data_IF_392198900436
#
_entry.id   IF_392198900436
#
_cell.length_a   1.000
_cell.length_b   1.000
_cell.length_c   1.000
_cell.angle_alpha   90.00
_cell.angle_beta   90.00
_cell.angle_gamma   90.00
#
_symmetry.space_group_name_H-M   'P 1'
#
loop_
_entity.id
_entity.type
_entity.pdbx_description
1 polymer ?
#
# COMPACT_ATOMS: atom_id res chain seq x y z
N UNK A 1 33.53 -33.86 63.59
CA UNK A 1 34.58 -33.63 62.12
C UNK A 1 34.45 -34.09 60.43
N UNK A 2 33.17 -33.75 60.10
CA UNK A 2 33.34 -33.56 58.65
C UNK A 2 33.42 -34.45 57.71
N UNK A 3 32.75 -34.64 56.98
CA UNK A 3 32.88 -34.57 55.20
C UNK A 3 32.77 -35.33 54.56
N UNK A 4 31.20 -35.96 54.47
CA UNK A 4 31.29 -37.22 53.20
C UNK A 4 30.62 -36.29 52.09
N UNK A 5 31.18 -35.80 51.21
CA UNK A 5 30.46 -35.80 49.43
C UNK A 5 30.87 -36.62 48.68
N UNK A 6 29.37 -37.23 48.47
CA UNK A 6 29.95 -38.36 47.24
C UNK A 6 28.32 -38.19 46.72
N UNK A 7 29.06 -37.41 45.20
CA UNK A 7 28.06 -37.27 43.84
C UNK A 7 27.63 -38.33 43.56
N UNK A 8 26.51 -37.78 42.88
CA UNK A 8 25.75 -38.82 42.50
C UNK A 8 24.78 -37.60 40.84
N UNK A 9 25.21 -37.92 39.47
CA UNK A 9 24.24 -37.59 38.69
C UNK A 9 23.07 -38.10 38.54
N UNK A 10 22.14 -37.66 38.67
CA UNK A 10 20.60 -38.55 37.61
C UNK A 10 20.27 -36.83 36.88
N UNK A 11 20.11 -37.57 35.72
CA UNK A 11 19.26 -37.10 34.94
C UNK A 11 18.14 -37.16 35.02
N UNK A 12 17.37 -36.01 34.63
CA UNK A 12 15.97 -35.71 34.38
C UNK A 12 15.49 -35.90 32.88
N UNK A 13 15.03 -37.06 32.63
CA UNK A 13 13.99 -37.78 31.47
C UNK A 13 12.74 -36.97 31.47
N UNK A 14 12.73 -36.15 30.54
CA UNK A 14 11.09 -35.58 30.12
C UNK A 14 10.30 -36.33 29.48
N UNK A 15 9.45 -36.36 30.11
CA UNK A 15 8.13 -37.53 29.95
C UNK A 15 7.13 -37.26 29.63
N UNK A 16 6.35 -37.13 28.76
CA UNK A 16 5.34 -36.94 28.22
C UNK A 16 3.75 -36.99 29.03
N UNK A 17 3.23 -35.87 29.21
CA UNK A 17 1.41 -35.90 29.02
C UNK A 17 0.86 -36.03 30.62
N UNK A 18 1.48 -35.13 31.59
CA UNK A 18 0.72 -35.06 32.97
C UNK A 18 0.74 -33.78 33.40
N UNK A 19 -0.33 -33.19 33.61
CA UNK A 19 -0.49 -31.60 34.33
C UNK A 19 -0.11 -32.33 35.86
N UNK A 20 0.66 -32.28 36.50
CA UNK A 20 0.97 -32.49 37.98
C UNK A 20 -0.39 -30.98 38.96
N UNK A 21 -1.04 -31.60 39.19
CA UNK A 21 -1.72 -30.27 40.26
C UNK A 21 -0.54 -30.19 41.51
N UNK A 22 -0.25 -28.86 41.84
CA UNK A 22 0.42 -28.10 42.45
C UNK A 22 0.17 -28.11 44.19
N UNK A 23 -1.11 -29.54 44.51
CA UNK A 23 -0.88 -29.86 45.71
C UNK A 23 -0.53 -30.73 46.39
N UNK A 24 0.62 -31.28 45.89
CA UNK A 24 1.69 -33.03 46.43
C UNK A 24 3.10 -32.58 46.76
N UNK A 25 2.82 -31.46 46.76
CA UNK A 25 4.12 -31.04 47.21
C UNK A 25 4.55 -30.16 48.48
N UNK A 26 3.98 -30.63 49.46
CA UNK A 26 4.12 -30.10 50.77
C UNK A 26 3.96 -30.70 51.83
N UNK A 27 4.45 -31.73 51.95
CA UNK A 27 4.34 -32.62 53.43
C UNK A 27 5.90 -33.44 53.83
N UNK A 28 7.03 -32.14 54.32
CA UNK A 28 7.77 -32.38 55.50
C UNK A 28 7.95 -31.13 56.09
N UNK A 29 7.41 -30.51 56.93
CA UNK A 29 7.96 -29.71 57.87
C UNK A 29 7.50 -29.17 58.64
N UNK A 30 7.31 -29.02 60.51
CA UNK A 30 6.50 -28.57 61.22
C UNK A 30 7.23 -27.55 61.55
N UNK A 31 5.92 -26.61 62.05
CA UNK A 31 6.56 -25.47 62.62
C UNK A 31 5.72 -23.97 62.45
N UNK A 32 5.02 -23.20 63.44
CA UNK A 32 5.11 -21.99 63.49
C UNK A 32 4.48 -21.05 62.61
N UNK A 33 3.05 -20.49 62.77
CA UNK A 33 2.34 -19.18 62.36
C UNK A 33 3.20 -17.93 61.90
N UNK A 34 2.87 -17.88 60.88
CA UNK A 34 3.59 -16.17 60.63
C UNK A 34 3.99 -15.45 59.79
N UNK A 35 3.27 -15.25 58.20
CA UNK A 35 3.31 -14.19 57.15
C UNK A 35 2.63 -15.02 55.93
N UNK A 36 1.25 -13.68 55.91
CA UNK A 36 0.56 -14.30 54.82
C UNK A 36 1.10 -13.29 53.35
N UNK A 37 2.15 -12.67 53.42
CA UNK A 37 2.95 -12.01 52.64
C UNK A 37 3.74 -12.85 51.84
N UNK A 38 4.07 -14.57 51.93
CA UNK A 38 4.77 -14.97 51.58
C UNK A 38 4.47 -15.30 50.36
N UNK A 39 3.19 -15.77 49.94
CA UNK A 39 2.26 -17.11 49.40
C UNK A 39 2.10 -16.21 48.02
N UNK A 40 1.63 -14.36 47.90
CA UNK A 40 1.29 -13.67 47.08
C UNK A 40 2.77 -13.83 46.57
N UNK A 41 3.98 -13.76 47.46
CA UNK A 41 5.15 -13.28 46.70
C UNK A 41 5.97 -14.40 45.82
N UNK A 42 5.76 -15.80 46.28
CA UNK A 42 5.77 -17.23 45.89
C UNK A 42 5.07 -17.04 44.29
N UNK A 43 3.95 -16.93 44.41
CA UNK A 43 3.10 -16.76 43.04
C UNK A 43 3.60 -15.83 41.93
N UNK A 44 4.05 -14.43 42.43
CA UNK A 44 4.03 -13.24 41.16
C UNK A 44 5.68 -13.83 40.74
N UNK A 45 6.15 -14.37 41.87
CA UNK A 45 7.98 -14.80 41.36
C UNK A 45 7.97 -15.78 40.50
N UNK A 46 7.43 -17.29 40.62
CA UNK A 46 6.77 -18.04 39.51
C UNK A 46 6.10 -17.64 38.32
N UNK A 47 5.43 -16.64 38.38
CA UNK A 47 4.72 -16.11 37.08
C UNK A 47 5.65 -15.22 36.09
N UNK A 48 6.56 -15.00 36.93
CA UNK A 48 7.55 -13.91 36.18
C UNK A 48 8.80 -14.77 35.80
N UNK A 49 9.01 -15.97 36.05
CA UNK A 49 9.78 -17.40 35.30
C UNK A 49 9.22 -18.20 34.45
N UNK A 50 7.49 -17.99 34.27
CA UNK A 50 7.00 -18.29 33.52
C UNK A 50 7.01 -18.21 32.21
N UNK A 51 6.61 -16.72 32.20
CA UNK A 51 6.78 -15.62 31.09
C UNK A 51 7.85 -16.27 29.87
N UNK A 52 7.64 -16.69 29.21
CA UNK A 52 8.73 -16.33 27.67
C UNK A 52 9.18 -15.31 27.24
N UNK A 53 8.63 -14.52 27.94
CA UNK A 53 8.81 -13.20 26.94
C UNK A 53 9.02 -12.14 27.87
N UNK A 54 10.15 -11.18 28.34
CA UNK A 54 10.79 -10.07 29.36
C UNK A 54 9.82 -9.33 29.46
N UNK A 55 9.45 -8.72 30.59
CA UNK A 55 8.38 -7.97 31.08
C UNK A 55 8.87 -5.97 29.94
N UNK A 56 10.30 -6.34 30.26
CA UNK A 56 10.69 -4.37 29.38
C UNK A 56 10.30 -5.01 27.97
N UNK A 57 10.24 -5.87 27.28
CA UNK A 57 10.34 -6.18 25.72
C UNK A 57 8.63 -5.98 25.65
N UNK A 58 8.02 -6.55 26.37
CA UNK A 58 5.83 -6.32 26.62
C UNK A 58 5.66 -4.84 26.92
N UNK A 59 6.74 -4.64 27.82
CA UNK A 59 6.29 -3.14 28.28
C UNK A 59 6.66 -2.17 27.07
N UNK A 60 8.24 -2.37 26.38
CA UNK A 60 7.95 -1.46 24.91
C UNK A 60 7.19 -1.83 24.06
N UNK A 61 6.36 -3.23 23.36
CA UNK A 61 5.22 -3.21 22.65
C UNK A 61 4.52 -2.78 22.54
N UNK A 62 3.57 -2.91 24.10
CA UNK A 62 2.68 -2.02 24.62
C UNK A 62 2.39 -0.58 24.34
N UNK A 63 3.62 0.15 24.78
CA UNK A 63 4.18 1.37 24.36
C UNK A 63 3.82 1.61 22.44
N UNK A 64 4.78 1.41 22.25
CA UNK A 64 4.99 1.46 20.34
C UNK A 64 3.92 0.74 20.46
N UNK A 65 3.00 -0.05 20.33
CA UNK A 65 1.36 -0.21 19.70
C UNK A 65 0.31 0.76 20.27
N UNK A 66 0.73 1.52 21.10
CA UNK A 66 -0.67 2.01 21.90
C UNK A 66 -0.05 3.58 20.73
N UNK A 67 1.18 4.25 20.71
CA UNK A 67 1.88 5.06 19.94
C UNK A 67 1.08 4.87 18.22
N UNK A 68 1.53 3.52 17.68
CA UNK A 68 1.02 3.47 16.39
C UNK A 68 -0.81 3.29 16.28
N UNK A 69 -1.36 3.46 17.24
CA UNK A 69 -2.77 3.34 17.45
C UNK A 69 -3.44 4.45 16.95
N UNK A 70 -2.92 5.45 17.77
CA UNK A 70 -2.64 6.82 18.14
C UNK A 70 -2.78 8.07 16.92
N UNK A 71 -1.71 7.43 16.02
CA UNK A 71 -0.95 8.07 14.92
C UNK A 71 -2.05 7.30 14.15
N UNK A 72 -2.37 5.85 13.66
CA UNK A 72 -3.03 5.28 12.89
C UNK A 72 -4.34 5.74 12.73
N UNK A 73 -5.02 6.32 13.96
CA UNK A 73 -6.15 6.79 14.02
C UNK A 73 -6.32 8.39 13.36
N UNK A 74 -5.49 9.16 13.77
CA UNK A 74 -5.44 10.49 13.44
C UNK A 74 -4.73 10.78 11.86
N UNK A 75 -3.79 9.80 11.27
CA UNK A 75 -2.92 9.60 10.15
C UNK A 75 -4.23 9.15 8.99
N UNK A 76 -5.50 8.35 9.15
CA UNK A 76 -5.86 8.05 8.64
C UNK A 76 -7.41 8.95 8.00
N UNK A 77 -7.86 8.99 9.35
CA UNK A 77 -8.79 9.90 9.44
C UNK A 77 -8.58 11.51 8.81
N UNK A 78 -7.38 11.58 9.08
CA UNK A 78 -6.87 12.98 8.28
C UNK A 78 -6.81 12.81 6.70
N UNK A 79 -6.45 11.79 6.68
CA UNK A 79 -6.59 11.34 4.66
C UNK A 79 -7.56 11.57 4.28
N UNK A 80 -8.47 10.43 4.78
CA UNK A 80 -9.94 10.85 4.30
C UNK A 80 -10.20 11.79 4.28
N UNK A 81 -10.45 12.59 5.17
CA UNK A 81 -11.04 14.08 5.04
C UNK A 81 -10.42 14.94 4.38
N UNK A 82 -9.41 14.14 3.88
CA UNK A 82 -8.47 15.39 3.25
C UNK A 82 -8.98 14.96 1.62
N UNK A 83 -9.27 14.10 1.22
CA UNK A 83 -9.84 13.47 0.12
C UNK A 83 -10.96 13.51 -0.06
N UNK A 84 -11.83 13.30 0.48
CA UNK A 84 -13.21 13.84 0.71
C UNK A 84 -13.39 15.43 0.22
N UNK A 85 -12.54 16.48 0.75
CA UNK A 85 -13.18 17.60 0.89
C UNK A 85 -12.25 18.52 -0.13
N UNK A 86 -11.17 17.77 -0.40
CA UNK A 86 -10.44 18.50 -1.72
C UNK A 86 -10.47 17.94 -3.15
N UNK A 87 -11.26 18.54 -4.20
CA UNK A 87 -11.88 18.63 -5.42
C UNK A 87 -10.70 17.92 -6.25
N UNK A 88 -9.48 18.68 -6.25
CA UNK A 88 -8.98 18.30 -7.12
C UNK A 88 -7.79 17.04 -6.61
N UNK A 89 -7.91 16.31 -6.12
CA UNK A 89 -7.76 15.07 -5.44
C UNK A 89 -8.39 13.84 -6.04
N UNK A 90 -9.77 14.24 -6.50
CA UNK A 90 -10.78 13.14 -6.59
C UNK A 90 -10.57 12.46 -7.89
N UNK A 91 -10.14 11.63 -7.53
CA UNK A 91 -9.88 10.45 -8.64
C UNK A 91 -10.52 8.76 -8.55
N UNK A 92 -10.13 7.62 -9.23
CA UNK A 92 -10.14 6.87 -9.35
C UNK A 92 -9.62 6.38 -7.51
N UNK A 93 -8.28 6.31 -8.39
CA UNK A 93 -7.12 5.57 -7.19
C UNK A 93 -7.31 6.21 -5.34
N UNK A 94 -7.87 7.67 -5.62
CA UNK A 94 -7.94 7.95 -3.98
C UNK A 94 -9.49 7.59 -3.23
N UNK A 95 -10.30 6.86 -4.43
CA UNK A 95 -11.43 6.46 -3.74
C UNK A 95 -11.11 5.09 -3.18
N UNK A 96 -10.32 4.40 -4.18
CA UNK A 96 -9.17 3.18 -3.17
C UNK A 96 -8.52 3.32 -2.11
N UNK A 97 -7.79 4.38 -1.95
CA UNK A 97 -7.20 5.31 -0.70
C UNK A 97 -8.08 5.49 0.47
N UNK A 98 -9.07 5.93 0.16
CA UNK A 98 -9.80 6.10 1.48
C UNK A 98 -9.98 4.66 1.61
N UNK A 99 -10.71 3.59 1.14
CA UNK A 99 -11.02 2.61 1.34
C UNK A 99 -10.18 1.88 2.18
N UNK A 100 -8.78 1.89 1.75
CA UNK A 100 -7.37 1.60 2.49
C UNK A 100 -7.46 1.56 4.10
N UNK A 101 -7.60 3.10 4.06
CA UNK A 101 -7.77 4.41 5.09
C UNK A 101 -8.75 3.87 6.12
N UNK A 102 -10.24 3.53 5.70
CA UNK A 102 -11.19 2.90 6.52
C UNK A 102 -10.80 1.61 6.98
N UNK A 103 -10.13 0.50 6.08
CA UNK A 103 -9.49 -1.10 6.61
C UNK A 103 -8.70 -0.53 7.43
N UNK A 104 -7.62 0.43 7.68
CA UNK A 104 -6.36 0.65 8.54
C UNK A 104 -7.04 1.39 9.94
N UNK A 105 -7.80 2.06 9.94
CA UNK A 105 -8.45 2.56 10.88
C UNK A 105 -9.72 1.67 11.72
N UNK A 106 -10.65 0.87 10.71
CA UNK A 106 -10.90 -0.11 11.59
C UNK A 106 -9.96 -0.98 12.72
N UNK A 107 -8.73 -1.64 12.23
CA UNK A 107 -7.48 -2.01 12.83
C UNK A 107 -7.36 -1.36 13.63
N UNK A 108 -6.85 0.19 14.01
CA UNK A 108 -6.27 0.73 14.94
C UNK A 108 -7.39 0.81 15.91
N UNK A 109 -8.77 1.16 15.72
CA UNK A 109 -9.93 1.18 16.51
C UNK A 109 -10.13 -0.16 17.25
N UNK A 110 -10.42 -1.38 16.23
CA UNK A 110 -10.70 -2.67 17.57
C UNK A 110 -9.51 -3.42 17.38
N UNK A 111 -8.55 -3.61 17.05
CA UNK A 111 -7.51 -4.72 17.48
C UNK A 111 -6.52 -4.50 17.79
N UNK A 112 -5.87 -2.59 17.92
CA UNK A 112 -4.74 -2.30 18.41
C UNK A 112 -4.83 -2.12 20.36
N UNK A 113 -6.29 -1.45 20.60
CA UNK A 113 -6.56 -1.52 21.87
C UNK A 113 -6.26 -3.06 22.59
N UNK A 114 -6.68 -4.24 22.16
CA UNK A 114 -6.63 -5.21 23.12
C UNK A 114 -5.20 -5.97 22.70
N UNK A 115 -4.77 -5.97 21.79
CA UNK A 115 -3.38 -6.52 21.48
C UNK A 115 -2.44 -5.31 22.09
N UNK A 116 -2.78 -3.98 22.70
CA UNK A 116 -1.92 -3.24 23.87
C UNK A 116 -1.95 -4.00 24.96
N UNK A 117 -3.48 -3.89 25.28
CA UNK A 117 -4.09 -4.83 26.50
C UNK A 117 -3.45 -5.93 26.91
N UNK A 118 -3.20 -6.93 25.74
CA UNK A 118 -2.60 -8.33 25.99
C UNK A 118 -0.85 -8.25 26.42
N UNK A 119 -0.28 -6.76 25.88
CA UNK A 119 1.58 -6.79 26.17
C UNK A 119 1.09 -6.15 27.21
N UNK A 120 0.34 -5.18 27.84
CA UNK A 120 0.51 -4.91 29.44
C UNK A 120 0.49 -5.65 30.24
N UNK A 121 -0.63 -7.15 30.11
CA UNK A 121 -1.07 -8.33 31.11
C UNK A 121 -0.13 -9.28 30.47
N UNK A 122 0.58 -9.49 29.37
CA UNK A 122 1.41 -10.33 29.34
C UNK A 122 0.75 -11.49 29.13
N UNK A 123 -0.48 -11.90 28.46
CA UNK A 123 -1.60 -12.61 28.13
C UNK A 123 -2.92 -12.48 27.61
N UNK A 124 -3.17 -13.03 27.24
CA UNK A 124 -4.76 -12.87 26.33
C UNK A 124 -5.47 -12.98 27.82
N UNK A 125 -6.40 -12.38 28.60
CA UNK A 125 -7.43 -12.58 29.34
C UNK A 125 -8.56 -12.38 29.09
N UNK A 126 -9.02 -11.55 27.42
CA UNK A 126 -10.89 -11.72 27.16
C UNK A 126 -11.66 -12.28 26.61
N UNK A 127 -11.24 -13.59 27.03
CA UNK A 127 -12.07 -15.18 26.68
C UNK A 127 -11.66 -15.62 25.43
N UNK A 128 -12.38 -16.15 24.55
CA UNK A 128 -12.16 -17.35 23.63
C UNK A 128 -12.89 -16.39 22.40
N UNK A 129 -14.09 -15.74 22.59
CA UNK A 129 -15.23 -15.58 21.72
C UNK A 129 -14.32 -13.64 21.19
N UNK A 130 -13.30 -13.04 21.91
CA UNK A 130 -12.87 -11.71 21.73
C UNK A 130 -11.46 -12.41 20.74
N UNK A 131 -10.87 -13.49 21.50
CA UNK A 131 -9.91 -13.87 20.48
C UNK A 131 -10.15 -14.20 19.38
N UNK A 132 -11.35 -15.32 19.01
CA UNK A 132 -11.70 -15.05 17.69
C UNK A 132 -11.81 -13.70 17.07
N UNK A 133 -12.85 -12.84 17.69
CA UNK A 133 -13.55 -11.91 16.82
C UNK A 133 -11.95 -10.35 16.09
N UNK A 134 -11.44 -10.58 17.42
CA UNK A 134 -10.25 -9.88 16.77
C UNK A 134 -9.00 -10.17 16.23
N UNK A 135 -8.96 -11.32 15.91
CA UNK A 135 -7.77 -12.50 15.44
C UNK A 135 -8.75 -12.60 13.73
N UNK A 136 -10.34 -12.17 13.72
CA UNK A 136 -11.04 -12.27 12.12
C UNK A 136 -11.04 -10.89 11.68
N UNK A 137 -11.08 -10.11 12.14
CA UNK A 137 -10.90 -8.96 12.57
C UNK A 137 -9.03 -8.35 11.53
N UNK A 138 -8.74 -8.65 12.40
CA UNK A 138 -7.17 -8.28 12.15
C UNK A 138 -6.61 -8.92 11.09
N UNK A 139 -6.85 -10.76 10.50
CA UNK A 139 -6.18 -10.99 8.76
C UNK A 139 -7.28 -10.35 8.03
N UNK A 140 -8.63 -10.38 8.11
CA UNK A 140 -9.52 -9.56 7.32
C UNK A 140 -8.96 -8.12 6.98
N UNK A 141 -8.53 -7.13 7.87
CA UNK A 141 -8.43 -5.39 7.45
C UNK A 141 -7.12 -6.07 7.24
N UNK A 142 -6.00 -6.37 7.11
CA UNK A 142 -4.71 -6.92 6.24
C UNK A 142 -4.87 -7.27 4.90
N UNK A 143 -5.90 -8.32 5.17
CA UNK A 143 -6.31 -8.70 3.55
C UNK A 143 -7.07 -7.49 2.71
N UNK A 144 -8.08 -6.79 3.80
CA UNK A 144 -8.79 -5.70 2.39
C UNK A 144 -7.50 -4.48 2.10
N UNK A 145 -6.43 -4.34 3.11
CA UNK A 145 -5.78 -3.27 2.91
C UNK A 145 -4.74 -3.59 1.96
N UNK A 146 -4.56 -5.24 1.51
CA UNK A 146 -3.39 -5.28 0.52
C UNK A 146 -4.18 -5.67 -0.80
N UNK A 147 -5.46 -6.05 -0.91
CA UNK A 147 -6.48 -6.18 -1.90
C UNK A 147 -6.80 -4.79 -2.29
N UNK A 148 -6.73 -3.28 -1.36
CA UNK A 148 -6.96 -2.06 -1.75
C UNK A 148 -5.72 -1.66 -2.65
N UNK A 149 -4.71 -2.05 -1.89
CA UNK A 149 -3.15 -1.50 -2.93
C UNK A 149 -2.80 -2.05 -4.32
N UNK A 150 -3.09 -3.79 -4.02
CA UNK A 150 -3.75 -4.62 -5.45
C UNK A 150 -4.32 -3.42 -6.71
N UNK A 151 -5.72 -3.01 -6.65
CA UNK A 151 -6.74 -2.41 -6.82
C UNK A 151 -6.04 -0.94 -7.37
N UNK A 152 -5.18 -0.20 -6.39
CA UNK A 152 -4.86 0.97 -6.89
C UNK A 152 -3.48 0.51 -7.75
N UNK A 153 -2.90 -0.38 -7.57
CA UNK A 153 -1.90 -0.48 -9.03
C UNK A 153 -2.29 -0.94 -10.06
N UNK A 154 -3.46 -1.92 -9.91
CA UNK A 154 -3.84 -2.34 -11.38
C UNK A 154 -4.58 -0.68 -12.38
N UNK A 155 -5.18 -0.21 -10.80
CA UNK A 155 -5.98 1.45 -11.78
C UNK A 155 -4.46 1.99 -12.67
N UNK A 156 -3.52 2.35 -11.71
CA UNK A 156 -2.28 2.66 -12.49
C UNK A 156 -1.52 1.89 -13.77
N UNK A 157 -1.94 0.85 -13.88
CA UNK A 157 -1.18 0.11 -14.95
C UNK A 157 -2.79 0.23 -15.61
N UNK A 158 -3.72 0.09 -15.72
CA UNK A 158 -4.88 0.24 -16.72
C UNK A 158 -4.49 1.82 -17.53
N UNK A 159 -4.71 2.80 -16.35
CA UNK A 159 -4.41 4.11 -16.94
C UNK A 159 -3.11 4.31 -17.82
N UNK A 160 -2.08 3.63 -17.38
CA UNK A 160 -0.64 4.11 -18.18
C UNK A 160 -0.47 3.30 -19.71
N UNK A 161 -1.06 2.07 -19.41
CA UNK A 161 -0.53 1.39 -20.65
C UNK A 161 -2.06 0.93 -21.33
N UNK A 162 -3.42 1.43 -21.10
CA UNK A 162 -4.77 0.67 -21.61
C UNK A 162 -5.62 2.11 -21.49
N UNK A 163 -5.02 3.13 -22.07
CA UNK A 163 -6.15 4.38 -21.50
C UNK A 163 -7.12 4.38 -22.58
N UNK A 164 -7.44 3.77 -23.67
CA UNK A 164 -8.37 3.61 -24.16
C UNK A 164 -9.42 2.77 -23.63
N UNK A 165 -9.43 2.12 -22.61
CA UNK A 165 -10.39 0.87 -21.67
C UNK A 165 -10.56 1.31 -20.29
N UNK A 166 -9.69 2.38 -20.40
CA UNK A 166 -9.53 3.24 -18.69
C UNK A 166 -11.63 3.79 -18.23
N UNK A 167 -11.94 4.33 -19.22
CA UNK A 167 -12.89 5.07 -19.11
C UNK A 167 -14.15 3.95 -18.95
N UNK A 168 -13.88 2.35 -19.79
CA UNK A 168 -14.86 1.22 -19.65
C UNK A 168 -14.90 0.90 -18.43
N UNK A 169 -13.68 0.17 -17.89
CA UNK A 169 -13.55 -0.16 -16.46
C UNK A 169 -14.11 0.72 -15.38
N UNK A 170 -13.72 1.68 -15.06
CA UNK A 170 -13.87 2.35 -13.95
C UNK A 170 -14.72 3.53 -13.85
N UNK A 171 -16.28 3.07 -14.22
CA UNK A 171 -17.24 3.85 -13.85
C UNK A 171 -17.61 3.64 -12.56
N UNK A 172 -18.42 4.36 -11.91
CA UNK A 172 -18.99 4.64 -10.19
C UNK A 172 -19.58 3.44 -10.16
N UNK A 173 -20.18 2.84 -10.95
CA UNK A 173 -20.99 1.64 -10.38
C UNK A 173 -19.97 0.04 -9.97
N UNK A 174 -19.35 -0.11 -10.90
CA UNK A 174 -18.15 -1.01 -10.97
C UNK A 174 -16.92 -0.71 -9.87
N UNK A 175 -16.61 0.71 -9.82
CA UNK A 175 -15.79 0.85 -8.70
C UNK A 175 -16.42 0.59 -7.20
N UNK A 176 -17.61 0.72 -7.20
CA UNK A 176 -18.16 0.59 -5.62
C UNK A 176 -18.37 -1.00 -5.73
N UNK A 177 -18.21 -1.70 -6.35
CA UNK A 177 -18.54 -3.54 -7.07
C UNK A 177 -17.31 -4.25 -6.86
N UNK A 178 -16.24 -3.53 -6.92
CA UNK A 178 -14.73 -4.06 -7.08
C UNK A 178 -14.28 -3.47 -5.53
N UNK A 179 -14.58 -2.32 -4.73
CA UNK A 179 -14.54 -2.17 -3.45
C UNK A 179 -15.39 -3.32 -2.15
N UNK A 180 -16.44 -3.54 -2.85
CA UNK A 180 -17.37 -4.76 -2.11
C UNK A 180 -16.71 -6.11 -2.13
N UNK A 181 -16.34 -6.14 -3.76
CA UNK A 181 -15.71 -7.47 -3.51
C UNK A 181 -14.01 -7.30 -3.05
N UNK A 182 -13.63 -6.74 -2.57
CA UNK A 182 -11.82 -6.42 -2.22
C UNK A 182 -12.61 -6.83 -0.22
N UNK A 183 -13.46 -6.28 -0.14
CA UNK A 183 -14.04 -6.28 1.46
C UNK A 183 -14.78 -7.81 1.66
N UNK A 184 -15.66 -8.45 0.68
CA UNK A 184 -16.58 -9.48 1.05
C UNK A 184 -15.21 -10.70 0.36
N UNK A 185 -14.30 -10.83 -0.66
CA UNK A 185 -13.52 -11.78 -0.37
C UNK A 185 -12.38 -11.76 0.76
N UNK A 186 -12.12 -10.18 1.11
CA UNK A 186 -11.28 -10.58 2.50
C UNK A 186 -11.80 -11.55 3.89
N UNK A 187 -12.91 -11.18 4.06
CA UNK A 187 -13.61 -11.72 4.87
C UNK A 187 -14.53 -12.94 4.85
N UNK A 188 -15.07 -13.02 3.78
CA UNK A 188 -15.77 -13.79 3.52
C UNK A 188 -14.77 -15.56 3.01
N UNK A 189 -13.42 -15.43 2.86
CA UNK A 189 -12.98 -16.10 2.80
C UNK A 189 -12.53 -17.06 4.01
N UNK A 190 -12.35 -16.59 5.05
CA UNK A 190 -11.85 -16.57 6.02
C UNK A 190 -13.18 -17.17 7.33
N UNK A 191 -14.45 -17.30 6.31
CA UNK A 191 -15.89 -17.75 7.34
C UNK A 191 -15.71 -19.57 7.72
N UNK A 192 -14.80 -20.31 6.59
CA UNK A 192 -14.62 -21.86 7.20
C UNK A 192 -13.65 -21.48 7.99
N UNK A 193 -13.20 -21.25 8.41
CA UNK A 193 -12.14 -21.12 9.98
C UNK A 193 -12.73 -20.60 10.93
N UNK A 194 -13.71 -19.53 10.56
CA UNK A 194 -14.48 -18.72 11.72
C UNK A 194 -15.97 -20.00 12.30
N UNK A 195 -16.41 -20.36 11.26
CA UNK A 195 -17.09 -21.95 11.64
C UNK A 195 -16.23 -23.10 11.88
N UNK A 196 -15.50 -23.30 12.18
CA UNK A 196 -14.66 -24.22 12.54
C UNK A 196 -14.12 -25.82 11.34
N UNK A 197 -15.40 -24.87 10.19
CA UNK A 197 -15.09 -26.36 9.32
C UNK A 197 -13.42 -26.52 8.57
N UNK A 198 -12.57 -25.68 8.12
CA UNK A 198 -11.14 -25.66 8.08
C UNK A 198 -10.10 -25.02 9.18
N UNK A 199 -9.50 -25.35 10.29
CA UNK A 199 -9.46 -24.97 11.05
C UNK A 199 -10.10 -23.84 11.83
N UNK A 200 -9.54 -23.47 12.98
CA UNK A 200 -9.95 -22.28 14.00
C UNK A 200 -9.33 -21.31 14.36
N UNK A 201 -9.84 -20.15 14.80
CA UNK A 201 -9.66 -19.27 15.88
C UNK A 201 -9.24 -19.42 17.03
N UNK A 202 -8.05 -19.35 17.41
CA UNK A 202 -8.03 -19.31 19.16
C UNK A 202 -6.41 -18.72 19.59
N UNK A 203 -6.09 -18.95 21.47
CA UNK A 203 -4.97 -18.28 21.34
C UNK A 203 -3.98 -19.31 21.88
N UNK A 204 -2.93 -19.47 20.88
CA UNK A 204 -1.92 -19.69 20.75
C UNK A 204 -0.87 -19.63 22.33
N UNK A 205 -0.76 -20.29 22.94
CA UNK A 205 0.10 -20.18 24.40
C UNK A 205 1.70 -20.24 24.26
N UNK A 206 2.13 -21.15 23.36
CA UNK A 206 3.39 -20.55 22.49
C UNK A 206 4.12 -18.97 22.37
N UNK A 207 2.64 -18.70 21.26
CA UNK A 207 3.24 -17.60 20.68
C UNK A 207 2.84 -16.14 21.71
N UNK A 208 1.62 -16.93 22.84
CA UNK A 208 1.38 -15.65 23.99
C UNK A 208 -0.07 -15.06 22.82
N UNK A 209 -0.68 -15.53 21.92
CA UNK A 209 -1.11 -14.60 21.01
C UNK A 209 -2.13 -14.84 20.22
N UNK A 210 -3.72 -14.34 20.18
CA UNK A 210 -4.78 -15.10 18.97
C UNK A 210 -4.14 -15.33 17.25
N UNK A 211 -4.20 -16.76 17.20
CA UNK A 211 -4.27 -16.91 15.72
C UNK A 211 -4.86 -17.80 15.07
N UNK A 212 -4.73 -18.11 13.99
CA UNK A 212 -4.73 -20.00 13.42
C UNK A 212 -4.47 -20.51 13.85
N UNK A 213 -5.17 -21.44 14.22
CA UNK A 213 -4.79 -22.71 15.12
C UNK A 213 -5.85 -23.49 13.87
N UNK A 214 -5.02 -24.94 13.95
CA UNK A 214 -5.47 -26.12 13.33
C UNK A 214 -6.67 -26.90 13.96
N UNK A 215 -7.62 -27.45 13.65
CA UNK A 215 -8.59 -28.04 13.84
C UNK A 215 -8.43 -29.48 14.53
N UNK A 216 -9.38 -30.08 14.99
CA UNK A 216 -9.19 -31.22 15.72
C UNK A 216 -8.87 -31.86 15.06
N UNK A 217 -9.03 -32.31 13.52
CA UNK A 217 -8.40 -33.33 12.48
C UNK A 217 -6.77 -32.76 11.70
N UNK A 218 -6.46 -31.65 12.80
CA UNK A 218 -4.99 -31.32 12.20
C UNK A 218 -5.06 -30.91 11.18
N UNK A 219 -6.31 -30.19 10.26
CA UNK A 219 -5.95 -29.21 9.23
C UNK A 219 -5.69 -27.93 9.64
N UNK A 220 -5.08 -26.73 8.95
CA UNK A 220 -5.44 -25.48 9.27
C UNK A 220 -5.13 -24.77 7.64
N UNK A 221 -5.88 -23.81 7.74
CA UNK A 221 -6.45 -22.62 6.76
C UNK A 221 -5.16 -21.76 6.45
N UNK A 222 -4.23 -21.47 7.56
CA UNK A 222 -2.95 -20.53 7.53
C UNK A 222 -2.33 -20.93 6.93
N UNK A 223 -2.05 -21.76 6.18
CA UNK A 223 -1.02 -21.45 4.91
C UNK A 223 -1.99 -21.34 3.43
N UNK A 224 -3.27 -21.72 3.33
CA UNK A 224 -3.86 -21.26 2.12
C UNK A 224 -4.12 -19.54 2.34
N UNK A 225 -4.40 -18.99 3.54
CA UNK A 225 -4.80 -17.74 3.86
C UNK A 225 -3.49 -16.94 3.32
N UNK A 226 -2.55 -17.75 3.47
CA UNK A 226 -1.37 -17.09 3.13
C UNK A 226 -0.71 -16.77 1.93
N UNK A 227 -1.38 -17.99 1.28
CA UNK A 227 -0.69 -17.94 -0.88
C UNK A 227 -1.42 -17.51 -1.13
N UNK A 228 -2.98 -17.42 -1.01
CA UNK A 228 -4.27 -16.49 -1.52
C UNK A 228 -4.23 -15.59 -1.21
N UNK A 229 -4.82 -15.34 -0.18
CA UNK A 229 -4.63 -13.83 0.51
C UNK A 229 -3.57 -12.68 0.63
N UNK A 230 -2.47 -13.35 0.29
CA UNK A 230 -1.05 -12.82 0.72
C UNK A 230 -0.16 -12.83 -0.60
N UNK A 231 0.10 -14.04 -0.85
CA UNK A 231 1.10 -14.08 -2.10
C UNK A 231 0.48 -13.71 -3.79
N UNK A 232 -0.32 -14.63 -3.75
CA UNK A 232 -1.40 -13.82 -5.57
C UNK A 232 -1.24 -12.79 -4.80
N UNK A 233 -1.93 -11.72 -4.47
CA UNK A 233 -1.77 -10.17 -4.71
C UNK A 233 -0.56 -9.33 -4.45
N UNK A 234 0.36 -9.85 -3.98
CA UNK A 234 1.82 -9.50 -4.09
C UNK A 234 2.38 -9.85 -5.48
N UNK A 235 1.98 -11.36 -6.14
CA UNK A 235 2.54 -11.41 -7.52
C UNK A 235 2.00 -10.42 -8.60
N UNK A 236 0.88 -10.58 -8.53
CA UNK A 236 -0.46 -9.68 -9.42
C UNK A 236 0.15 -8.18 -9.60
N UNK A 237 0.71 -7.70 -8.01
CA UNK A 237 1.29 -6.26 -7.76
C UNK A 237 2.91 -6.16 -8.55
N UNK A 238 2.97 -6.89 -8.71
CA UNK A 238 4.70 -7.26 -9.13
C UNK A 238 4.83 -7.28 -10.34
N UNK A 239 3.97 -8.27 -11.29
CA UNK A 239 3.71 -8.03 -12.76
C UNK A 239 3.18 -6.93 -13.06
N UNK A 240 2.08 -6.38 -12.40
CA UNK A 240 1.20 -4.70 -12.92
C UNK A 240 2.33 -3.42 -12.79
N UNK A 241 3.65 -3.73 -11.79
CA UNK A 241 4.38 -2.52 -12.06
C UNK A 241 5.42 -3.22 -13.05
N UNK A 242 6.22 -4.81 -13.09
CA UNK A 242 6.66 -4.96 -14.31
C UNK A 242 6.31 -4.44 -15.51
N UNK A 243 5.23 -4.26 -15.85
CA UNK A 243 4.39 -3.91 -17.25
C UNK A 243 4.32 -2.37 -16.97
N UNK A 244 4.02 -1.86 -16.21
CA UNK A 244 4.03 -0.34 -15.97
C UNK A 244 5.59 0.19 -16.43
N UNK A 245 6.71 -0.32 -15.75
CA UNK A 245 8.14 0.14 -16.06
C UNK A 245 8.49 -0.55 -17.29
N UNK A 246 7.85 -1.43 -18.05
CA UNK A 246 8.14 -1.54 -19.25
C UNK A 246 7.98 -0.59 -20.81
N UNK A 247 6.36 -0.36 -20.18
CA UNK A 247 5.73 0.54 -21.23
C UNK A 247 6.00 1.67 -21.18
N UNK A 248 6.75 2.45 -20.08
CA UNK A 248 7.11 3.56 -19.95
C UNK A 248 8.60 3.67 -20.35
N UNK A 249 9.48 2.84 -20.61
CA UNK A 249 10.84 2.61 -21.50
C UNK A 249 10.49 2.77 -22.73
N UNK A 250 9.71 1.65 -22.74
CA UNK A 250 9.29 1.52 -24.63
C UNK A 250 8.76 2.53 -25.46
N UNK A 251 7.90 3.40 -24.24
CA UNK A 251 7.25 5.16 -24.77
C UNK A 251 8.48 6.14 -25.00
N UNK A 252 9.69 6.30 -23.97
CA UNK A 252 10.97 6.95 -24.20
C UNK A 252 11.39 6.22 -25.38
N UNK A 253 12.04 5.22 -25.42
CA UNK A 253 12.64 4.63 -26.83
C UNK A 253 12.13 4.95 -27.96
N UNK A 254 10.76 4.90 -28.16
CA UNK A 254 10.13 5.12 -29.53
C UNK A 254 10.14 6.50 -29.78
N UNK A 255 9.35 7.42 -28.84
CA UNK A 255 9.78 9.06 -28.89
C UNK A 255 11.73 9.72 -28.99
N UNK A 256 12.57 8.56 -28.34
CA UNK A 256 14.08 9.09 -28.75
C UNK A 256 14.11 8.75 -30.11
N UNK A 257 13.76 7.68 -30.87
CA UNK A 257 13.99 7.08 -32.17
C UNK A 257 13.24 7.93 -33.34
N UNK A 258 11.70 8.48 -32.83
CA UNK A 258 11.25 9.88 -33.58
C UNK A 258 12.36 10.78 -33.67
N UNK A 259 12.60 11.32 -32.51
CA UNK A 259 13.63 12.34 -32.53
C UNK A 259 14.74 12.41 -33.75
N UNK A 260 15.53 10.88 -33.63
CA UNK A 260 16.77 10.81 -34.39
C UNK A 260 16.52 11.02 -35.71
N UNK A 261 15.21 10.07 -36.13
CA UNK A 261 14.50 10.01 -37.83
C UNK A 261 14.57 11.33 -37.80
N UNK A 262 13.72 12.44 -37.01
CA UNK A 262 13.51 13.95 -37.55
C UNK A 262 14.71 14.65 -37.76
N UNK A 263 16.01 14.46 -36.80
CA UNK A 263 17.12 15.39 -37.22
C UNK A 263 17.95 14.49 -38.22
N UNK A 264 17.87 13.47 -39.15
CA UNK A 264 18.29 12.83 -40.04
C UNK A 264 18.19 13.13 -41.56
N UNK A 265 16.91 14.34 -41.65
CA UNK A 265 16.22 15.05 -42.76
C UNK A 265 17.36 15.63 -43.14
N UNK A 266 18.28 15.45 -44.18
CA UNK A 266 19.13 16.53 -44.88
C UNK A 266 18.97 17.89 -44.62
N UNK A 267 19.67 18.75 -44.66
CA UNK A 267 19.75 20.01 -44.39
C UNK A 267 19.66 20.55 -45.98
N UNK A 268 20.08 19.46 -47.16
CA UNK A 268 19.77 20.00 -48.35
C UNK A 268 18.37 20.24 -48.97
N UNK A 269 17.12 19.16 -48.49
CA UNK A 269 15.98 19.47 -48.75
C UNK A 269 15.34 20.47 -48.37
N UNK A 270 16.15 21.58 -46.89
CA UNK A 270 15.65 22.83 -46.92
C UNK A 270 15.57 24.26 -47.41
N UNK A 271 16.53 24.13 -48.40
CA UNK A 271 16.88 25.50 -48.93
C UNK A 271 16.43 25.89 -50.03
N UNK A 272 15.29 24.94 -50.63
CA UNK A 272 14.29 25.23 -51.85
C UNK A 272 12.92 25.82 -51.64
N UNK A 273 12.54 26.27 -50.61
CA UNK A 273 11.51 26.97 -50.50
C UNK A 273 11.57 28.12 -50.05
N UNK A 274 12.22 29.05 -50.27
CA UNK A 274 12.24 30.85 -50.20
C UNK A 274 11.54 31.40 -51.10
N UNK A 275 10.59 31.69 -51.37
CA UNK A 275 9.66 33.02 -52.58
C UNK A 275 10.48 34.44 -51.85
N UNK A 276 11.38 34.67 -52.29
CA UNK A 276 11.74 36.26 -52.16
C UNK A 276 13.23 36.88 -52.38
N UNK A 277 13.91 36.84 -53.32
CA UNK A 277 15.14 38.26 -53.33
C UNK A 277 15.13 38.73 -54.84
N UNK A 278 14.64 40.14 -54.97
CA UNK A 278 14.16 41.26 -55.86
C UNK A 278 15.58 40.67 -57.20
N UNK A 279 15.41 41.17 -58.54
CA UNK A 279 16.50 41.19 -59.40
C UNK A 279 17.27 42.69 -58.75
N UNK A 280 18.77 42.38 -59.49
CA UNK A 280 19.33 43.15 -60.23
C UNK A 280 20.78 43.21 -60.56
N UNK A 281 19.95 43.40 -62.10
CA UNK A 281 21.35 43.29 -63.24
C UNK A 281 23.12 43.22 -62.88
N UNK A 282 23.75 42.37 -63.62
CA UNK A 282 24.84 42.78 -64.03
C UNK A 282 25.66 41.31 -64.72
N UNK A 283 25.77 40.94 -65.86
CA UNK A 283 26.85 41.12 -66.88
C UNK A 283 27.52 39.36 -66.91
N UNK A 284 27.85 38.45 -67.85
CA UNK A 284 29.08 38.44 -68.47
C UNK A 284 29.33 36.43 -67.81
N UNK A 285 29.34 35.82 -68.71
CA UNK A 285 29.82 34.98 -69.30
C UNK A 285 30.35 33.95 -69.17
N UNK A 286 29.63 32.48 -70.27
CA UNK A 286 30.22 31.62 -70.89
C UNK A 286 29.63 30.01 -70.06
N UNK A 287 29.81 29.06 -71.11
CA UNK A 287 29.10 28.08 -71.56
C UNK A 287 29.80 26.91 -70.45
N UNK A 288 28.66 26.19 -70.16
CA UNK A 288 29.07 24.92 -70.81
C UNK A 288 27.50 23.84 -70.35
N UNK A 289 27.64 23.27 -71.44
CA UNK A 289 26.11 21.88 -71.67
C UNK A 289 27.14 20.88 -70.84
N UNK A 290 25.64 20.12 -69.91
CA UNK A 290 25.80 18.92 -70.67
C UNK A 290 24.41 18.21 -69.67
N UNK A 291 23.57 17.32 -70.48
CA UNK A 291 22.49 16.69 -70.12
C UNK A 291 22.90 15.99 -68.70
N UNK A 292 21.69 16.23 -68.04
CA UNK A 292 20.66 14.41 -67.64
C UNK A 292 19.29 15.12 -67.24
N UNK A 293 18.52 13.90 -67.99
CA UNK A 293 17.08 13.99 -67.57
C UNK A 293 16.72 12.97 -66.57
N UNK A 294 16.06 13.46 -65.14
CA UNK A 294 15.44 12.18 -64.76
C UNK A 294 13.81 13.27 -64.54
N UNK A 295 13.19 12.17 -64.76
CA UNK A 295 11.14 12.55 -64.63
C UNK A 295 11.40 11.82 -63.80
N UNK A 296 10.46 12.73 -62.55
CA UNK A 296 9.49 12.14 -60.97
C UNK A 296 8.37 13.06 -61.14
N UNK A 297 7.36 12.25 -61.06
CA UNK A 297 6.50 12.84 -60.84
C UNK A 297 5.29 13.52 -59.16
N UNK A 298 4.97 14.49 -59.86
CA UNK A 298 4.36 14.94 -58.38
C UNK A 298 3.75 14.00 -57.14
N UNK A 299 4.39 14.48 -56.04
CA UNK A 299 2.98 13.97 -54.99
C UNK A 299 3.73 15.68 -54.20
N UNK A 300 2.73 16.26 -53.53
CA UNK A 300 2.48 17.73 -53.06
C UNK A 300 2.34 17.31 -51.73
N UNK A 301 3.78 18.28 -50.85
CA UNK A 301 3.47 17.74 -49.37
C UNK A 301 3.22 19.36 -48.82
N UNK A 302 1.49 19.39 -48.59
CA UNK A 302 1.90 20.89 -47.72
C UNK A 302 1.94 20.77 -46.57
N UNK A 303 3.65 21.81 -46.35
CA UNK A 303 3.84 21.71 -45.15
C UNK A 303 3.60 23.02 -44.28
N UNK A 304 2.53 22.69 -43.63
CA UNK A 304 1.98 24.16 -42.92
C UNK A 304 3.35 24.59 -41.54
N UNK A 305 3.97 25.67 -42.58
CA UNK A 305 4.90 26.43 -41.26
C UNK A 305 4.45 27.28 -40.95
N UNK A 306 4.23 27.35 -39.47
CA UNK A 306 3.62 28.41 -38.18
C UNK A 306 3.66 27.86 -37.41
N UNK A 307 3.88 26.87 -37.09
CA UNK A 307 3.75 26.25 -35.17
C UNK A 307 4.77 25.79 -33.99
N UNK A 308 6.00 26.72 -34.38
CA UNK A 308 7.26 26.07 -33.72
C UNK A 308 7.19 26.63 -31.90
N UNK A 309 6.40 28.12 -32.09
CA UNK A 309 6.43 28.37 -30.39
C UNK A 309 5.66 27.59 -29.58
N UNK A 310 3.81 27.16 -30.47
CA UNK A 310 2.85 26.20 -29.74
C UNK A 310 3.65 25.42 -29.19
N UNK A 311 3.91 24.68 -30.20
CA UNK A 311 4.62 22.65 -29.72
C UNK A 311 5.42 22.67 -28.72
N UNK A 312 6.82 23.88 -28.17
CA UNK A 312 7.73 23.65 -27.54
C UNK A 312 6.96 23.91 -26.23
N UNK A 313 5.96 24.84 -26.03
CA UNK A 313 4.76 25.08 -25.05
C UNK A 313 4.01 24.08 -24.48
N UNK A 314 3.80 23.32 -25.48
CA UNK A 314 2.98 22.21 -25.52
C UNK A 314 3.53 20.92 -24.81
N UNK A 315 4.75 20.76 -25.31
CA UNK A 315 5.53 19.41 -25.33
C UNK A 315 6.11 19.52 -23.65
N UNK A 316 6.68 20.82 -23.04
CA UNK A 316 7.07 21.71 -22.05
C UNK A 316 5.63 21.12 -20.43
N UNK A 317 4.16 21.02 -21.40
CA UNK A 317 3.24 20.94 -19.95
C UNK A 317 3.31 19.51 -20.08
N UNK A 318 3.21 18.67 -21.66
CA UNK A 318 3.07 17.29 -21.21
C UNK A 318 3.82 16.17 -20.68
N UNK A 319 5.57 16.83 -20.76
CA UNK A 319 6.35 16.50 -19.95
C UNK A 319 6.07 16.88 -18.41
N UNK A 320 5.53 17.95 -18.03
CA UNK A 320 5.61 17.71 -16.78
C UNK A 320 3.86 17.55 -16.14
N UNK A 321 2.89 17.07 -16.60
CA UNK A 321 2.14 15.84 -16.72
C UNK A 321 2.68 14.78 -16.44
N UNK A 322 3.39 14.02 -17.58
CA UNK A 322 3.87 12.68 -17.12
C UNK A 322 4.86 12.32 -16.04
N UNK A 323 5.88 13.93 -15.58
CA UNK A 323 6.77 13.50 -14.58
C UNK A 323 5.78 13.69 -13.15
N UNK A 324 4.43 14.42 -13.10
CA UNK A 324 3.28 14.35 -12.11
C UNK A 324 2.77 12.68 -11.99
N UNK A 325 2.38 12.06 -13.14
CA UNK A 325 1.48 10.91 -12.91
C UNK A 325 2.76 9.90 -12.43
N UNK A 326 4.08 10.21 -13.12
CA UNK A 326 5.41 9.53 -12.67
C UNK A 326 5.43 9.26 -11.01
N UNK A 327 4.91 10.59 -10.56
CA UNK A 327 5.83 10.93 -8.98
C UNK A 327 4.39 9.85 -7.99
N UNK A 328 3.20 10.22 -8.55
CA UNK A 328 1.75 9.21 -8.32
C UNK A 328 1.95 7.31 -8.43
N UNK A 329 2.83 7.37 -9.48
CA UNK A 329 3.18 5.84 -9.63
C UNK A 329 4.06 5.14 -8.87
N UNK A 330 5.12 6.10 -8.60
CA UNK A 330 6.49 5.65 -7.60
C UNK A 330 5.59 5.72 -5.87
N UNK A 331 4.50 6.59 -5.69
CA UNK A 331 3.94 6.91 -4.35
C UNK A 331 3.33 5.10 -4.30
N UNK A 332 2.80 5.04 -4.99
CA UNK A 332 1.81 3.81 -5.04
C UNK A 332 2.82 2.46 -5.10
N UNK A 333 4.11 2.43 -5.20
CA UNK A 333 4.92 1.63 -5.43
C UNK A 333 5.46 1.19 -3.61
N UNK A 334 5.78 2.78 -3.30
CA UNK A 334 6.35 3.00 -1.92
C UNK A 334 5.66 2.44 -0.84
N UNK A 335 3.70 2.42 -0.90
CA UNK A 335 2.88 1.63 -0.24
C UNK A 335 3.09 0.40 -0.48
N UNK A 336 3.34 -0.08 -1.09
CA UNK A 336 3.74 -1.84 -1.56
C UNK A 336 4.95 -1.95 -0.58
N UNK A 337 5.79 -1.84 -0.97
CA UNK A 337 7.24 -2.28 -0.25
C UNK A 337 7.00 -1.78 1.05
N UNK A 338 6.64 -0.75 1.62
CA UNK A 338 5.74 -0.93 2.58
C UNK A 338 5.29 -1.68 3.72
N UNK A 339 3.95 -2.36 3.09
CA UNK A 339 3.48 -3.56 3.56
C UNK A 339 3.96 -4.62 3.03
N UNK A 340 5.24 -4.79 2.47
CA UNK A 340 6.29 -6.11 2.48
C UNK A 340 6.86 -6.43 3.87
N UNK A 341 7.58 -5.10 3.56
CA UNK A 341 8.56 -4.63 4.81
C UNK A 341 7.66 -5.11 6.30
N UNK A 342 6.28 -4.43 6.68
CA UNK A 342 5.68 -4.71 8.09
C UNK A 342 5.35 -5.93 7.88
N UNK A 343 4.85 -6.81 6.40
CA UNK A 343 4.53 -8.02 6.86
C UNK A 343 5.43 -9.11 6.82
N UNK A 344 6.74 -9.12 5.76
CA UNK A 344 7.36 -10.63 5.86
C UNK A 344 7.86 -10.76 7.29
N UNK A 345 8.11 -9.52 8.35
CA UNK A 345 8.90 -10.06 9.57
C UNK A 345 8.40 -11.03 9.74
N UNK A 346 7.21 -11.08 10.80
CA UNK A 346 6.53 -11.84 10.87
C UNK A 346 6.12 -12.67 10.35
N UNK A 347 5.85 -12.71 9.31
CA UNK A 347 5.73 -14.38 8.44
C UNK A 347 7.14 -15.24 8.73
N UNK A 348 8.24 -14.61 8.46
CA UNK A 348 9.56 -15.33 8.68
C UNK A 348 9.52 -15.70 9.35
N UNK A 349 9.31 -15.07 10.61
CA UNK A 349 9.62 -15.65 12.43
C UNK A 349 8.67 -16.93 12.64
N UNK A 350 7.37 -16.57 12.36
CA UNK A 350 6.72 -18.04 12.27
C UNK A 350 6.88 -19.09 11.45
N UNK A 351 7.43 -18.78 10.42
CA UNK A 351 8.15 -19.98 9.43
C UNK A 351 9.35 -20.89 10.09
N UNK A 352 10.28 -20.08 10.56
CA UNK A 352 11.52 -20.34 10.90
C UNK A 352 11.75 -20.94 12.48
N UNK A 353 10.95 -19.96 13.61
CA UNK A 353 10.68 -20.44 14.82
C UNK A 353 9.89 -20.50 15.66
N UNK A 354 9.25 -21.88 15.30
CA UNK A 354 7.77 -22.50 15.98
C UNK A 354 7.77 -22.04 17.45
N UNK A 355 8.74 -22.97 17.65
CA UNK A 355 8.67 -22.84 19.09
C UNK A 355 9.06 -21.94 20.28
N UNK A 356 9.35 -20.43 19.21
CA UNK A 356 9.74 -19.30 19.72
C UNK A 356 10.94 -19.42 20.79
N UNK A 357 11.89 -19.63 19.65
CA UNK A 357 13.61 -19.60 21.07
C UNK A 357 14.16 -18.16 20.96
N UNK A 358 13.29 -17.06 20.20
CA UNK A 358 13.90 -16.18 19.80
C UNK A 358 12.66 -14.98 20.08
N UNK A 359 11.99 -14.79 21.67
CA UNK A 359 10.94 -14.01 22.20
C UNK A 359 10.38 -12.72 21.32
N UNK A 360 11.85 -12.10 20.92
CA UNK A 360 11.95 -10.68 20.19
C UNK A 360 11.93 -10.32 18.68
N UNK A 361 12.32 -11.72 18.34
CA UNK A 361 11.67 -11.33 16.63
C UNK A 361 10.53 -11.52 16.60
N UNK A 362 9.70 -12.51 17.50
CA UNK A 362 8.34 -12.29 17.27
C UNK A 362 7.78 -11.32 17.51
N UNK A 363 8.11 -10.63 18.45
CA UNK A 363 7.52 -9.13 19.20
C UNK A 363 7.49 -7.60 18.04
N UNK A 364 8.93 -8.05 17.86
CA UNK A 364 9.24 -6.95 16.66
C UNK A 364 8.71 -7.24 15.14
N UNK A 365 8.35 -9.01 14.85
CA UNK A 365 7.58 -9.05 13.83
C UNK A 365 5.96 -8.54 14.22
N UNK A 366 5.34 -8.39 15.16
CA UNK A 366 3.87 -7.74 15.54
C UNK A 366 4.18 -6.26 15.59
N UNK A 367 4.76 -5.93 15.90
CA UNK A 367 5.13 -4.34 16.10
C UNK A 367 5.37 -3.65 14.18
N UNK A 368 5.96 -4.79 13.56
CA UNK A 368 6.48 -4.35 12.35
C UNK A 368 4.79 -4.15 11.17
N UNK A 369 4.38 -5.39 11.75
CA UNK A 369 2.72 -5.33 11.33
C UNK A 369 1.92 -4.25 11.52
N UNK A 370 1.91 -4.17 12.99
CA UNK A 370 1.09 -2.63 13.34
C UNK A 370 1.43 -1.76 12.95
N UNK A 371 2.52 -1.41 12.49
CA UNK A 371 2.85 -0.26 11.89
C UNK A 371 2.75 -0.18 10.60
N UNK A 372 2.36 -1.09 10.07
CA UNK A 372 1.72 -1.19 8.29
C UNK A 372 0.41 -0.03 8.65
N UNK A 373 -0.32 0.09 9.47
CA UNK A 373 -1.95 0.69 9.75
C UNK A 373 -1.34 2.49 9.42
N UNK A 374 -0.04 2.69 10.05
CA UNK A 374 0.39 3.93 10.31
C UNK A 374 1.12 4.74 9.03
N UNK A 375 1.94 3.85 8.42
CA UNK A 375 2.86 4.29 7.80
C UNK A 375 2.35 4.93 6.52
N UNK A 376 1.02 4.45 5.89
CA UNK A 376 0.87 4.80 4.65
C UNK A 376 0.29 6.61 4.83
N UNK A 377 -0.37 7.38 5.71
CA UNK A 377 -0.41 8.75 5.37
C UNK A 377 0.61 9.39 5.48
N UNK A 378 1.69 8.54 6.35
CA UNK A 378 3.42 9.77 6.04
C UNK A 378 3.71 9.51 4.81
N UNK A 379 3.75 8.48 3.92
CA UNK A 379 4.04 8.74 2.74
C UNK A 379 3.48 9.49 1.94
N UNK A 380 2.17 9.36 1.88
CA UNK A 380 1.62 9.93 1.28
C UNK A 380 2.13 12.00 1.52
N UNK A 381 2.29 12.05 2.63
CA UNK A 381 3.06 13.44 2.73
C UNK A 381 4.26 13.68 2.24
N UNK A 382 5.04 12.68 2.06
CA UNK A 382 6.63 12.59 1.69
C UNK A 382 6.55 12.61 0.46
N UNK A 383 5.52 12.16 -0.53
CA UNK A 383 5.47 11.73 -1.60
C UNK A 383 4.98 12.50 -2.47
N UNK A 384 3.91 12.77 -2.43
CA UNK A 384 2.83 14.15 -3.03
C UNK A 384 2.27 15.41 -2.41
N UNK A 385 2.92 16.09 -3.39
CA UNK A 385 2.72 17.45 -2.96
C UNK A 385 1.24 18.35 -3.06
N UNK A 386 0.42 17.10 -3.55
CA UNK A 386 -0.93 17.66 -3.57
C UNK A 386 -1.97 17.07 -2.03
N UNK A 387 -1.31 16.31 -2.14
CA UNK A 387 -1.54 16.06 0.03
C UNK A 387 -1.21 16.31 0.62
N UNK A 388 0.33 17.17 0.63
CA UNK A 388 0.71 18.15 1.55
C UNK A 388 -0.79 18.74 1.57
N UNK A 389 -0.70 19.88 0.17
CA UNK A 389 -1.17 20.94 0.26
C UNK A 389 -2.51 20.67 0.83
N UNK A 390 -3.74 19.70 0.44
CA UNK A 390 -4.64 19.35 1.27
C UNK A 390 -4.63 19.66 2.46
N UNK A 391 -3.78 18.12 3.32
CA UNK A 391 -3.33 18.62 4.80
C UNK A 391 -3.00 19.53 5.54
N UNK A 392 -1.99 20.53 4.80
CA UNK A 392 -2.40 22.27 5.27
C UNK A 392 -3.46 23.00 5.05
N UNK A 393 -4.30 22.75 4.30
CA UNK A 393 -5.65 23.41 3.93
C UNK A 393 -6.55 22.94 5.42
N UNK A 394 -6.21 21.65 5.87
CA UNK A 394 -7.02 21.16 6.79
C UNK A 394 -6.71 21.45 7.64
N UNK A 395 -5.27 21.37 8.30
CA UNK A 395 -4.86 21.94 9.43
C UNK A 395 -4.59 23.52 10.25
N UNK A 396 -4.47 23.84 9.05
CA UNK A 396 -4.27 25.75 9.09
C UNK A 396 -5.67 26.83 8.62
N UNK A 397 -6.96 25.85 8.86
CA UNK A 397 -8.28 26.37 8.08
C UNK A 397 -8.53 27.31 7.31
N UNK A 398 -7.07 27.15 6.45
CA UNK A 398 -7.08 28.27 5.29
C UNK A 398 -8.18 28.42 4.37
N UNK A 399 -9.38 29.31 4.60
CA UNK A 399 -10.09 29.48 3.35
C UNK A 399 -9.83 28.70 2.25
N UNK A 400 -9.90 27.62 1.49
CA UNK A 400 -9.46 27.73 0.41
C UNK A 400 -10.38 27.92 -0.57
N UNK A 401 -9.79 29.16 -1.54
CA UNK A 401 -10.72 30.07 -2.33
C UNK A 401 -11.10 28.90 -3.63
N UNK A 402 -12.05 28.00 -2.87
CA UNK A 402 -13.12 26.80 -3.13
C UNK A 402 -14.50 27.05 -3.31
N UNK A 403 -15.00 28.69 -3.01
CA UNK A 403 -16.15 28.34 -4.20
C UNK A 403 -16.34 29.75 -5.29
N UNK A 404 -15.84 28.48 -6.38
CA UNK A 404 -16.17 29.39 -7.53
C UNK A 404 -17.16 28.35 -8.45
N UNK A 405 -18.24 29.05 -7.47
CA UNK A 405 -19.49 28.80 -8.32
C UNK A 405 -19.93 29.84 -8.42
N UNK A 406 -19.76 30.08 -10.13
CA UNK A 406 -20.04 31.83 -10.88
C UNK A 406 -21.20 31.35 -10.99
N UNK A 407 -21.77 31.87 -10.22
CA UNK A 407 -23.58 32.35 -10.64
C UNK A 407 -23.64 33.15 -11.69
N UNK A 408 -24.10 32.79 -13.05
CA UNK A 408 -24.44 33.42 -13.94
C UNK A 408 -25.93 34.51 -13.72
N UNK A 409 -26.13 35.92 -14.01
CA UNK A 409 -26.90 37.21 -13.71
C UNK A 409 -25.75 38.36 -14.52
N UNK A 410 -26.37 38.49 -15.55
CA UNK A 410 -27.19 39.59 -16.36
C UNK A 410 -26.23 41.02 -16.40
N UNK A 411 -25.20 41.02 -17.63
CA UNK A 411 -26.07 42.39 -18.60
C UNK A 411 -24.75 41.86 -19.92
N UNK A 412 -25.34 41.40 -21.01
CA UNK A 412 -25.71 42.77 -22.00
C UNK A 412 -24.96 42.93 -23.18
N UNK A 413 -24.46 42.59 -24.35
CA UNK A 413 -23.92 43.50 -25.53
C UNK A 413 -22.69 42.56 -26.10
N UNK A 414 -22.83 41.77 -26.85
CA UNK A 414 -22.40 41.36 -28.20
C UNK A 414 -22.53 40.11 -29.14
N UNK A 415 -22.77 39.79 -30.11
CA UNK A 415 -23.04 38.53 -30.75
C UNK A 415 -22.33 39.17 -32.04
N UNK A 416 -22.32 38.16 -33.14
CA UNK A 416 -21.33 37.06 -33.01
C UNK A 416 -19.68 36.98 -34.04
N UNK A 417 -19.53 35.74 -34.10
CA UNK A 417 -19.32 34.59 -34.78
C UNK A 417 -17.94 33.73 -35.53
N UNK A 418 -17.77 32.32 -36.00
CA UNK A 418 -17.79 31.17 -35.20
C UNK A 418 -16.50 30.43 -35.22
N UNK A 419 -16.22 29.25 -34.48
CA UNK A 419 -15.65 27.99 -35.03
C UNK A 419 -16.16 27.18 -34.25
N UNK A 420 -17.30 26.39 -34.57
CA UNK A 420 -16.93 24.81 -34.72
C UNK A 420 -17.03 23.69 -33.23
N UNK A 421 -18.16 23.47 -32.98
CA UNK A 421 -18.29 22.31 -32.37
C UNK A 421 -19.15 21.34 -32.73
N UNK A 422 -18.95 20.22 -33.12
CA UNK A 422 -19.75 19.35 -33.81
C UNK A 422 -20.31 18.03 -32.28
N UNK A 423 -21.71 18.35 -32.09
CA UNK A 423 -22.58 17.50 -31.24
C UNK A 423 -22.63 16.47 -31.88
N UNK A 424 -22.87 14.96 -31.69
CA UNK A 424 -23.74 13.86 -31.51
C UNK A 424 -24.14 13.07 -30.42
N UNK A 425 -25.48 13.59 -29.74
CA UNK A 425 -26.00 12.32 -29.17
C UNK A 425 -26.98 12.07 -30.52
N UNK A 426 -27.36 10.69 -30.24
CA UNK A 426 -28.39 9.80 -30.41
C UNK A 426 -28.69 9.02 -30.51
N UNK A 427 -29.71 7.99 -29.69
CA UNK A 427 -29.71 6.36 -29.78
C UNK A 427 -29.32 5.95 -28.51
#
# INVERSE_FOLDING_TARGET
MDGLANGTLMGLAVDEGRWINATSVLSTSDGSLGDDGGMEQVYSTFEDETSRFSRPLLTFAAITTILIMVTGIIGNLLTIVALLKYPKMRNVAAIFIVSLCIADCSFCLIVLPFNALRFIRGTWMHGETLCTLITFIQYGSVGVSLLCITMITINRYIMIAHYNVYAKVYKSTWIAVMIAACWIFSYGFQLPTLFGVWGRFGYNHQLGTCSILPDEHGRSSKTAMFIIAFLIPCIIIVICYSRIFWVVHASEKRMKNHSKSQSSIPNNLRSAIDPAAPLSSGSSSSANNNSISYTASSSAVKVASGRATTTAASDIRDAKAKRNEWRITKMVLAIFLSFVMCYLPITISKIVDKNVSVPVLHIIGYIMLYLSACINPIIYVIMNKQYRKAYTILLFCRPGRLLGFTHGGSSVGDSPHPQHLVAIQDS
#
